data_IF_729302378377
#
_entry.id   IF_729302378377
#
_cell.length_a   1.000
_cell.length_b   1.000
_cell.length_c   1.000
_cell.angle_alpha   90.00
_cell.angle_beta   90.00
_cell.angle_gamma   90.00
#
_symmetry.space_group_name_H-M   'P 1'
#
loop_
_entity.id
_entity.type
_entity.pdbx_description
1 polymer ?
#
# COMPACT_ATOMS: atom_id res chain seq x y z
N UNK A 1 -16.25 24.18 -1.59
CA UNK A 1 -15.78 23.71 0.21
C UNK A 1 -14.44 23.48 0.20
N UNK A 2 -13.79 24.44 0.58
CA UNK A 2 -12.16 24.42 0.77
C UNK A 2 -11.71 23.50 1.78
N UNK A 3 -11.41 22.42 0.80
CA UNK A 3 -10.84 20.92 1.60
C UNK A 3 -9.15 21.26 2.53
N UNK A 4 -8.75 21.00 3.51
CA UNK A 4 -7.94 21.35 4.47
C UNK A 4 -6.92 19.95 4.21
N UNK A 5 -5.76 19.88 4.37
CA UNK A 5 -5.19 18.58 4.72
C UNK A 5 -5.02 18.39 6.42
N UNK A 6 -5.60 19.28 7.02
CA UNK A 6 -5.52 19.24 8.69
C UNK A 6 -4.12 18.60 9.34
N UNK A 7 -3.17 19.59 8.51
CA UNK A 7 -1.80 19.51 9.53
C UNK A 7 -1.23 19.51 10.41
N UNK A 8 -1.50 19.09 11.53
CA UNK A 8 -1.03 19.53 13.18
C UNK A 8 0.57 19.75 12.93
N UNK A 9 0.66 21.13 13.20
CA UNK A 9 2.04 21.91 12.72
C UNK A 9 3.61 21.39 13.64
N UNK A 10 4.28 20.99 14.04
CA UNK A 10 5.12 20.49 14.52
C UNK A 10 6.08 19.47 14.16
N UNK A 11 6.33 19.45 12.58
CA UNK A 11 7.14 18.44 11.82
C UNK A 11 7.14 17.50 10.51
N UNK A 12 5.43 17.93 10.55
CA UNK A 12 5.02 17.11 9.42
C UNK A 12 5.30 18.32 8.27
N UNK A 13 5.29 19.46 8.08
CA UNK A 13 5.63 20.47 6.80
C UNK A 13 7.00 20.11 6.72
N UNK A 14 7.86 20.24 7.48
CA UNK A 14 9.43 19.56 7.44
C UNK A 14 9.69 18.11 6.17
N UNK A 15 8.45 17.34 7.43
CA UNK A 15 8.55 15.73 6.27
C UNK A 15 7.97 16.37 5.22
N UNK A 16 6.76 16.53 4.79
CA UNK A 16 6.39 16.86 3.56
C UNK A 16 7.57 17.52 2.61
N UNK A 17 7.94 18.88 3.40
CA UNK A 17 8.98 19.24 1.88
C UNK A 17 10.24 18.68 1.51
N UNK A 18 10.72 17.61 2.69
CA UNK A 18 11.69 16.52 2.36
C UNK A 18 11.38 15.83 1.48
N UNK A 19 10.41 15.22 1.68
CA UNK A 19 10.23 14.16 0.61
C UNK A 19 9.42 14.76 -0.37
N UNK A 20 9.11 15.68 -0.71
CA UNK A 20 8.91 16.40 -1.61
C UNK A 20 10.61 16.99 -2.72
N UNK A 21 11.52 17.14 -2.09
CA UNK A 21 12.41 17.56 -2.54
C UNK A 21 13.47 16.22 -2.71
N UNK A 22 12.79 14.99 -2.46
CA UNK A 22 13.88 13.83 -2.55
C UNK A 22 12.95 13.54 -3.45
N UNK A 23 11.74 13.45 -3.75
CA UNK A 23 11.11 12.88 -4.46
C UNK A 23 11.45 13.54 -6.07
N UNK A 24 10.99 14.88 -6.02
CA UNK A 24 11.45 15.61 -7.25
C UNK A 24 12.82 15.71 -7.80
N UNK A 25 14.21 15.85 -6.46
CA UNK A 25 15.45 16.08 -7.03
C UNK A 25 15.69 17.54 -6.61
N UNK A 26 14.57 18.30 -6.32
CA UNK A 26 14.58 19.10 -6.67
C UNK A 26 15.02 19.84 -4.86
N UNK A 27 15.68 21.55 -4.20
CA UNK A 27 15.65 22.06 -2.78
C UNK A 27 14.93 22.88 -2.77
N UNK A 28 14.31 23.38 -1.95
CA UNK A 28 13.03 24.44 -1.55
C UNK A 28 13.56 25.07 -0.59
N UNK A 29 14.19 26.26 -0.73
CA UNK A 29 14.63 27.17 0.12
C UNK A 29 12.88 27.80 1.68
N UNK A 30 13.46 28.58 2.73
CA UNK A 30 12.40 28.11 3.87
C UNK A 30 11.19 29.43 3.12
N UNK A 31 12.26 30.43 2.07
CA UNK A 31 11.06 31.67 1.66
C UNK A 31 10.52 31.34 1.05
N UNK A 32 10.88 30.30 0.29
CA UNK A 32 9.53 29.57 -0.69
C UNK A 32 8.47 28.97 0.02
N UNK A 33 9.30 28.01 0.85
CA UNK A 33 8.17 27.08 1.57
C UNK A 33 7.20 28.09 2.32
N UNK A 34 7.59 28.68 3.17
CA UNK A 34 6.81 30.11 3.83
C UNK A 34 5.42 30.57 2.56
N UNK A 35 5.99 30.63 1.36
CA UNK A 35 4.78 31.55 0.20
C UNK A 35 3.78 29.95 0.38
N UNK A 36 4.01 29.03 -0.10
CA UNK A 36 3.31 28.13 -0.24
C UNK A 36 1.96 27.36 0.57
N UNK A 37 0.70 28.63 0.64
CA UNK A 37 -0.01 28.20 1.46
C UNK A 37 -1.15 26.92 0.82
N UNK A 38 -1.26 26.73 -0.25
CA UNK A 38 -2.01 25.63 -0.71
C UNK A 38 -1.05 24.24 -1.97
N UNK A 39 -1.61 23.57 -1.95
CA UNK A 39 -1.11 22.53 -2.91
C UNK A 39 -0.72 22.85 -4.02
N UNK A 40 -1.67 23.75 -4.62
CA UNK A 40 -1.93 24.01 -5.87
C UNK A 40 -0.27 25.16 -6.13
N UNK A 41 -0.13 25.76 -5.21
CA UNK A 41 0.89 26.79 -4.71
C UNK A 41 2.67 25.93 -4.99
N UNK A 42 2.02 24.89 -3.73
CA UNK A 42 3.44 23.97 -3.94
C UNK A 42 4.25 23.12 -5.25
N UNK A 43 3.30 22.88 -5.82
CA UNK A 43 2.96 22.35 -7.28
C UNK A 43 3.35 23.14 -8.64
N UNK A 44 3.24 24.36 -8.33
CA UNK A 44 4.01 25.42 -9.13
C UNK A 44 5.13 25.49 -8.92
N UNK A 45 5.73 25.62 -7.82
CA UNK A 45 7.15 25.82 -7.24
C UNK A 45 7.89 24.60 -7.65
N UNK A 46 7.16 23.30 -7.57
CA UNK A 46 7.90 22.70 -8.27
C UNK A 46 8.04 22.65 -9.58
N UNK A 47 6.72 22.73 -10.65
CA UNK A 47 6.94 22.94 -11.93
C UNK A 47 8.14 24.42 -12.22
N UNK A 48 8.17 25.25 -11.68
CA UNK A 48 8.89 26.17 -11.93
C UNK A 48 10.63 25.57 -11.88
N UNK A 49 11.10 24.89 -10.66
CA UNK A 49 11.90 24.47 -10.39
C UNK A 49 12.45 22.90 -11.13
N UNK A 50 11.47 22.26 -11.68
CA UNK A 50 11.69 21.07 -12.50
C UNK A 50 11.96 21.28 -14.26
N UNK A 51 11.40 22.50 -14.59
CA UNK A 51 11.34 22.57 -15.76
C UNK A 51 10.03 22.28 -16.02
N UNK A 52 9.45 23.67 -17.72
CA UNK A 52 8.03 23.51 -17.79
C UNK A 52 7.87 22.19 -19.24
N UNK A 53 9.39 21.57 -19.34
CA UNK A 53 9.25 20.98 -20.82
C UNK A 53 7.85 19.89 -21.07
N UNK A 54 6.99 20.38 -21.48
CA UNK A 54 5.94 19.25 -21.91
C UNK A 54 6.48 18.94 -23.29
N UNK A 55 7.13 17.50 -23.44
CA UNK A 55 7.09 16.73 -24.47
C UNK A 55 6.04 15.30 -24.33
N UNK A 56 5.11 15.50 -25.60
CA UNK A 56 5.01 14.09 -25.42
C UNK A 56 5.35 12.74 -25.06
N UNK A 57 5.58 12.36 -23.86
CA UNK A 57 6.26 11.06 -23.43
C UNK A 57 5.45 9.94 -22.72
N UNK A 58 5.27 8.95 -22.88
CA UNK A 58 5.46 7.81 -22.55
C UNK A 58 5.46 7.89 -20.94
N UNK A 59 3.81 7.67 -20.51
CA UNK A 59 2.72 8.14 -19.19
C UNK A 59 4.11 6.75 -18.42
N UNK A 60 4.64 7.22 -17.23
CA UNK A 60 5.56 6.33 -15.74
C UNK A 60 4.47 5.27 -15.69
N UNK A 61 2.87 5.14 -15.88
CA UNK A 61 2.34 3.80 -14.81
C UNK A 61 2.42 3.46 -16.50
N UNK A 62 2.91 3.95 -17.83
CA UNK A 62 2.68 2.70 -19.18
C UNK A 62 3.92 2.01 -18.78
N UNK A 63 5.46 2.77 -18.25
CA UNK A 63 6.72 1.88 -18.52
C UNK A 63 6.46 1.20 -17.36
N UNK A 64 6.13 1.57 -16.33
CA UNK A 64 5.92 0.71 -14.52
C UNK A 64 4.91 -0.84 -15.35
N UNK A 65 3.85 -0.47 -15.60
CA UNK A 65 3.19 -1.41 -16.44
C UNK A 65 3.96 -2.44 -17.51
N UNK A 66 4.90 -2.41 -18.03
CA UNK A 66 5.51 -3.16 -19.25
C UNK A 66 6.77 -3.75 -18.38
N UNK A 67 6.86 -2.92 -17.27
CA UNK A 67 8.19 -3.85 -16.81
C UNK A 67 7.57 -4.76 -15.35
N UNK A 68 6.40 -4.68 -14.87
CA UNK A 68 5.36 -5.73 -14.31
C UNK A 68 5.14 -7.15 -15.16
N UNK A 69 4.71 -6.16 -16.30
CA UNK A 69 4.47 -7.26 -17.21
C UNK A 69 5.36 -8.50 -17.66
N UNK A 70 6.71 -7.86 -17.71
CA UNK A 70 8.16 -8.96 -18.38
C UNK A 70 8.36 -9.52 -17.10
N UNK A 71 8.12 -9.14 -15.76
CA UNK A 71 8.47 -10.08 -14.52
C UNK A 71 7.57 -10.83 -13.89
N UNK A 72 6.16 -10.67 -14.71
CA UNK A 72 4.97 -11.77 -14.14
C UNK A 72 5.50 -13.14 -14.79
N UNK A 73 5.23 -14.27 -14.52
CA UNK A 73 5.37 -15.76 -15.28
C UNK A 73 3.75 -16.02 -15.69
N UNK A 74 4.10 -15.40 -16.89
CA UNK A 74 2.91 -15.97 -18.13
C UNK A 74 3.31 -16.35 -18.96
N UNK A 75 2.85 -17.75 -19.71
CA UNK A 75 3.42 -18.23 -20.89
C UNK A 75 2.91 -17.04 -21.96
N UNK A 76 2.07 -16.31 -22.29
CA UNK A 76 1.72 -15.49 -23.30
C UNK A 76 1.47 -14.25 -22.64
N UNK A 77 2.42 -13.26 -22.41
CA UNK A 77 2.90 -11.89 -22.32
C UNK A 77 1.58 -10.97 -22.50
N UNK A 78 0.87 -11.51 -23.84
CA UNK A 78 0.13 -9.92 -24.47
C UNK A 78 -1.02 -10.05 -24.28
N UNK A 79 -1.56 -11.76 -23.19
CA UNK A 79 -2.99 -11.56 -22.15
C UNK A 79 -2.53 -10.43 -21.25
N UNK A 80 -1.72 -10.49 -20.77
CA UNK A 80 -1.44 -9.10 -19.02
C UNK A 80 -1.88 -7.89 -20.18
N UNK A 81 -3.43 -7.90 -19.41
CA UNK A 81 -3.52 -6.25 -19.74
C UNK A 81 -3.48 -5.37 -18.25
N UNK A 82 -3.83 -4.06 -18.54
CA UNK A 82 -3.84 -3.35 -17.54
C UNK A 82 -5.29 -3.70 -16.37
N UNK A 83 -6.44 -3.87 -17.17
CA UNK A 83 -7.61 -4.32 -15.99
C UNK A 83 -7.51 -6.01 -16.08
N UNK A 84 -6.14 -6.75 -16.19
CA UNK A 84 -6.12 -8.05 -15.44
C UNK A 84 -6.08 -7.96 -14.09
N UNK A 85 -6.71 -8.74 -13.52
CA UNK A 85 -6.73 -9.08 -12.08
C UNK A 85 -5.27 -8.65 -11.08
N UNK A 86 -5.21 -8.56 -10.51
CA UNK A 86 -3.68 -8.47 -9.50
C UNK A 86 -3.49 -9.64 -8.87
N UNK A 87 -4.64 -11.03 -8.51
CA UNK A 87 -4.30 -11.95 -8.39
C UNK A 87 -3.40 -13.05 -9.51
N UNK A 88 -2.61 -12.93 -10.29
CA UNK A 88 -1.71 -12.91 -10.92
C UNK A 88 -0.83 -12.83 -9.86
N UNK A 89 -0.68 -12.07 -9.49
CA UNK A 89 0.79 -11.96 -8.29
C UNK A 89 0.87 -13.32 -7.29
N UNK A 90 -0.23 -14.05 -7.07
CA UNK A 90 0.10 -15.02 -6.32
C UNK A 90 0.57 -16.36 -7.12
N UNK A 91 0.70 -16.22 -8.31
CA UNK A 91 1.18 -17.37 -8.85
C UNK A 91 2.79 -17.04 -9.24
N UNK A 92 2.93 -16.03 -8.73
CA UNK A 92 4.56 -16.19 -8.18
C UNK A 92 4.80 -16.88 -7.90
N UNK A 93 6.47 -17.46 -7.07
CA UNK A 93 7.17 -18.32 -6.55
C UNK A 93 6.81 -17.58 -5.13
N UNK A 94 7.17 -18.27 -4.22
CA UNK A 94 6.97 -17.45 -2.79
C UNK A 94 6.36 -18.20 -1.73
N UNK A 95 5.87 -18.44 -0.43
CA UNK A 95 5.51 -18.50 0.80
C UNK A 95 4.52 -18.06 0.81
N UNK A 96 5.07 -16.33 0.94
CA UNK A 96 3.96 -15.14 1.17
C UNK A 96 3.90 -14.69 0.86
N UNK A 97 3.14 -13.34 1.16
CA UNK A 97 2.49 -12.36 -0.39
C UNK A 97 3.93 -11.75 0.59
N UNK A 98 4.44 -11.15 1.12
CA UNK A 98 5.52 -10.32 1.22
C UNK A 98 7.03 -10.61 0.70
N UNK A 99 7.27 -12.37 0.08
CA UNK A 99 8.11 -12.63 -0.47
C UNK A 99 7.45 -12.10 -2.05
N UNK A 100 7.10 -12.62 -2.13
CA UNK A 100 6.43 -12.52 -3.84
C UNK A 100 6.31 -11.27 -4.14
N UNK A 101 5.89 -10.03 -3.08
CA UNK A 101 6.09 -8.62 -3.21
C UNK A 101 7.75 -8.29 -3.29
N UNK A 102 8.51 -8.41 -2.52
CA UNK A 102 9.75 -8.30 -2.59
C UNK A 102 10.38 -8.72 -4.08
N UNK A 103 10.04 -9.75 -4.37
CA UNK A 103 10.96 -10.43 -5.79
C UNK A 103 10.41 -9.75 -6.58
N UNK A 104 8.65 -9.37 -6.82
CA UNK A 104 8.10 -8.45 -7.74
C UNK A 104 9.34 -6.81 -7.97
N UNK A 105 9.51 -6.79 -6.94
CA UNK A 105 10.09 -5.58 -6.86
C UNK A 105 11.39 -4.91 -7.45
N UNK A 106 12.41 -6.64 -6.65
CA UNK A 106 13.87 -6.62 -7.37
C UNK A 106 13.82 -7.04 -8.76
N UNK A 107 12.82 -7.89 -9.25
CA UNK A 107 12.56 -8.26 -10.48
C UNK A 107 12.43 -6.94 -11.20
N UNK A 108 11.75 -5.90 -10.84
CA UNK A 108 11.40 -4.54 -11.84
C UNK A 108 12.55 -3.40 -11.93
N UNK A 109 13.03 -3.90 -10.67
CA UNK A 109 13.34 -2.08 -10.11
C UNK A 109 12.65 -1.38 -9.51
N UNK A 110 11.16 -1.68 -9.07
CA UNK A 110 10.68 -0.76 -8.63
C UNK A 110 10.34 -0.54 -6.87
N UNK A 111 10.07 0.79 -6.44
CA UNK A 111 9.19 0.42 -5.36
C UNK A 111 7.99 0.55 -5.52
N UNK A 112 7.77 -0.86 -4.92
CA UNK A 112 6.28 -0.91 -4.33
C UNK A 112 5.17 -0.22 -3.65
N UNK A 113 4.23 -0.08 -3.87
CA UNK A 113 3.45 0.53 -2.59
C UNK A 113 3.41 -1.08 -1.02
N UNK A 114 3.38 -0.46 0.04
CA UNK A 114 3.49 -0.77 1.24
C UNK A 114 2.20 -1.49 1.19
N UNK A 115 2.58 -2.75 1.83
CA UNK A 115 1.27 -3.84 2.05
C UNK A 115 0.94 -3.22 3.36
N UNK A 116 -0.51 -3.55 3.36
CA UNK A 116 -1.74 -2.87 4.31
C UNK A 116 -1.61 -4.00 5.02
N UNK A 117 -2.11 -3.69 6.32
CA UNK A 117 -2.79 -4.57 7.40
C UNK A 117 -4.06 -5.33 7.10
N UNK A 118 -4.71 -6.77 6.79
CA UNK A 118 -5.95 -6.84 5.95
C UNK A 118 -7.03 -6.51 6.87
N UNK A 119 -7.85 -5.67 6.24
CA UNK A 119 -9.06 -4.97 6.89
C UNK A 119 -10.05 -6.16 7.27
N UNK A 120 -10.48 -6.84 8.10
CA UNK A 120 -11.02 -7.84 8.59
C UNK A 120 -10.11 -9.34 9.15
N UNK A 121 -10.82 -10.44 8.85
CA UNK A 121 -10.60 -12.04 9.55
C UNK A 121 -9.42 -11.79 8.41
N UNK A 122 -8.21 -12.51 8.97
CA UNK A 122 -7.04 -12.94 7.67
C UNK A 122 -7.78 -14.27 7.23
N UNK A 123 -7.93 -14.50 5.80
CA UNK A 123 -8.23 -15.15 5.31
C UNK A 123 -6.72 -16.24 4.88
N UNK A 124 -6.72 -17.39 4.94
CA UNK A 124 -5.69 -18.63 4.57
C UNK A 124 -6.09 -18.84 3.02
N UNK A 125 -5.19 -18.18 1.70
CA UNK A 125 -5.76 -18.47 0.37
C UNK A 125 -4.62 -19.45 0.16
N UNK A 126 -4.96 -20.96 0.02
CA UNK A 126 -4.46 -22.00 -0.37
C UNK A 126 -5.35 -22.11 -1.94
N UNK A 127 -4.15 -21.95 -2.97
CA UNK A 127 -4.85 -21.94 -4.41
C UNK A 127 -5.83 -21.03 -4.66
N UNK A 128 -6.81 -21.32 -5.02
CA UNK A 128 -8.29 -20.26 -5.25
C UNK A 128 -9.20 -20.85 -4.33
N UNK A 129 -8.90 -21.50 -3.04
CA UNK A 129 -9.64 -21.91 -1.88
C UNK A 129 -9.26 -21.00 -1.04
N UNK A 130 -10.50 -20.29 -0.94
CA UNK A 130 -10.56 -18.78 0.65
C UNK A 130 -10.73 -19.61 1.99
N UNK A 131 -9.66 -20.02 2.69
CA UNK A 131 -10.20 -20.33 3.68
C UNK A 131 -10.26 -18.97 5.25
N UNK A 132 -11.45 -19.21 5.87
CA UNK A 132 -11.54 -18.22 6.95
C UNK A 132 -11.13 -18.72 8.38
N UNK A 133 -9.97 -18.47 8.49
CA UNK A 133 -9.12 -18.96 9.38
C UNK A 133 -9.66 -18.44 11.04
N UNK A 134 -10.43 -17.36 10.85
CA UNK A 134 -11.86 -17.55 12.54
C UNK A 134 -12.18 -19.05 12.35
N UNK A 135 -12.85 -19.84 11.38
CA UNK A 135 -13.77 -20.58 11.77
C UNK A 135 -12.36 -22.28 11.60
N UNK A 136 -11.41 -22.09 11.47
CA UNK A 136 -10.03 -22.77 11.25
C UNK A 136 -9.75 -22.59 12.74
N UNK A 137 -9.26 -21.85 13.71
CA UNK A 137 -9.19 -21.37 14.79
C UNK A 137 -9.93 -21.67 15.87
N UNK A 138 -11.17 -21.36 16.01
CA UNK A 138 -12.37 -21.97 16.64
C UNK A 138 -12.72 -23.52 16.43
N UNK A 139 -12.50 -24.09 15.49
CA UNK A 139 -12.61 -25.48 15.19
C UNK A 139 -11.09 -26.20 15.76
N UNK A 140 -10.31 -25.18 15.33
CA UNK A 140 -9.04 -26.43 16.31
C UNK A 140 -9.11 -25.96 17.99
N UNK A 141 -9.45 -24.67 18.26
CA UNK A 141 -9.59 -24.27 19.44
C UNK A 141 -10.54 -25.15 20.60
N UNK A 142 -11.64 -25.30 19.53
CA UNK A 142 -12.76 -26.55 20.18
C UNK A 142 -12.28 -27.90 20.62
N UNK A 143 -11.65 -28.54 19.29
CA UNK A 143 -11.17 -30.16 19.89
C UNK A 143 -9.74 -29.78 20.57
N UNK A 144 -8.72 -29.11 20.71
CA UNK A 144 -8.16 -28.75 21.67
C UNK A 144 -8.44 -28.89 23.10
N UNK A 145 -9.74 -28.12 23.58
CA UNK A 145 -10.11 -28.05 24.57
C UNK A 145 -10.63 -29.15 25.25
N UNK A 146 -11.14 -30.08 24.31
CA UNK A 146 -12.13 -31.04 24.35
C UNK A 146 -10.98 -32.58 24.65
N UNK A 147 -10.12 -31.95 24.02
CA UNK A 147 -8.74 -33.68 24.25
C UNK A 147 -7.69 -32.99 25.26
N UNK A 148 -7.77 -31.56 25.97
CA UNK A 148 -7.15 -31.27 27.09
C UNK A 148 -8.23 -31.84 28.22
N UNK A 149 -9.39 -31.14 28.31
CA UNK A 149 -9.87 -31.95 29.06
C UNK A 149 -10.64 -33.41 30.01
N UNK A 150 -10.15 -34.16 28.74
CA UNK A 150 -10.59 -35.43 28.23
C UNK A 150 -9.13 -35.50 29.19
N UNK A 151 -8.00 -35.61 28.92
CA UNK A 151 -6.46 -35.68 29.24
C UNK A 151 -6.12 -35.35 30.49
N UNK A 152 -7.17 -34.34 30.93
CA UNK A 152 -6.71 -33.72 32.49
C UNK A 152 -7.72 -34.07 33.80
N UNK A 153 -8.74 -35.42 32.89
CA UNK A 153 -9.70 -36.01 33.79
C UNK A 153 -11.10 -34.95 34.54
N UNK A 154 -10.72 -33.86 33.70
CA UNK A 154 -11.83 -32.84 34.22
C UNK A 154 -13.32 -32.70 34.06
N UNK A 155 -14.22 -32.95 35.39
CA UNK A 155 -15.33 -33.18 34.85
C UNK A 155 -16.14 -32.32 34.12
N UNK A 156 -17.68 -32.95 33.85
CA UNK A 156 -17.89 -31.88 32.73
C UNK A 156 -18.41 -30.67 33.06
N UNK A 157 -18.74 -30.51 34.18
CA UNK A 157 -18.89 -28.69 34.35
C UNK A 157 -17.47 -28.12 34.04
N UNK A 158 -16.34 -28.62 34.37
CA UNK A 158 -14.96 -27.64 34.54
C UNK A 158 -14.57 -27.65 33.15
N UNK A 159 -15.25 -28.69 32.05
CA UNK A 159 -14.36 -28.92 30.98
C UNK A 159 -15.37 -27.79 30.04
N UNK A 160 -16.65 -27.68 30.22
CA UNK A 160 -17.73 -26.81 29.91
C UNK A 160 -16.76 -24.85 29.49
N UNK A 161 -16.73 -24.95 31.24
CA UNK A 161 -16.17 -23.83 31.23
C UNK A 161 -14.85 -23.18 31.05
N UNK A 162 -14.00 -24.33 30.82
CA UNK A 162 -12.48 -24.17 30.12
C UNK A 162 -12.67 -24.20 28.87
N UNK A 163 -13.63 -24.98 27.87
CA UNK A 163 -14.02 -24.63 26.34
C UNK A 163 -14.77 -23.19 25.83
N UNK A 164 -15.58 -22.65 26.95
CA UNK A 164 -16.71 -21.39 26.90
C UNK A 164 -15.64 -20.09 27.38
N UNK A 165 -14.56 -20.32 27.83
CA UNK A 165 -13.63 -19.07 28.35
C UNK A 165 -12.14 -19.50 27.48
N UNK A 166 -11.53 -20.39 27.37
CA UNK A 166 -10.31 -20.85 27.09
C UNK A 166 -10.60 -21.03 25.70
N UNK A 167 -11.38 -21.73 24.81
CA UNK A 167 -11.46 -21.05 23.24
C UNK A 167 -11.41 -19.59 22.58
N UNK A 168 -12.12 -19.03 23.09
CA UNK A 168 -12.36 -17.31 22.70
C UNK A 168 -10.98 -17.05 23.00
N UNK A 169 -10.44 -16.93 24.12
CA UNK A 169 -9.20 -16.63 24.40
C UNK A 169 -7.94 -16.72 22.92
N UNK A 170 -7.69 -17.98 23.35
CA UNK A 170 -7.06 -18.38 22.21
C UNK A 170 -7.54 -18.20 20.63
N UNK A 171 -8.15 -17.74 20.66
CA UNK A 171 -9.15 -17.56 19.13
C UNK A 171 -8.53 -15.88 19.27
N UNK A 172 -8.46 -15.41 19.95
CA UNK A 172 -7.99 -13.66 20.26
C UNK A 172 -6.85 -13.38 19.87
N UNK A 173 -6.17 -14.31 20.84
CA UNK A 173 -4.41 -14.37 20.84
C UNK A 173 -4.04 -14.34 19.35
N UNK A 174 -4.90 -15.86 19.09
CA UNK A 174 -3.88 -16.29 17.85
C UNK A 174 -4.13 -15.02 16.60
N UNK A 175 -5.47 -14.66 16.43
CA UNK A 175 -5.73 -13.22 15.87
C UNK A 175 -5.15 -12.30 15.98
N UNK A 176 -4.93 -11.68 16.64
CA UNK A 176 -3.63 -10.98 17.58
C UNK A 176 -2.33 -11.09 17.13
N UNK A 177 -1.66 -12.78 17.05
CA UNK A 177 -0.23 -13.05 15.99
C UNK A 177 -0.30 -12.81 14.51
N UNK A 178 -1.73 -13.57 14.36
CA UNK A 178 -1.59 -13.52 12.59
C UNK A 178 -1.73 -12.08 12.23
N UNK A 179 -2.48 -11.28 12.94
CA UNK A 179 -2.46 -9.78 12.35
C UNK A 179 -0.97 -8.86 12.12
N UNK A 180 0.00 -9.44 13.21
CA UNK A 180 1.53 -9.25 13.03
C UNK A 180 2.02 -9.64 11.79
N UNK A 181 1.96 -10.97 11.35
CA UNK A 181 2.44 -11.56 10.70
C UNK A 181 2.09 -11.77 8.82
N UNK A 182 0.39 -11.22 9.17
CA UNK A 182 -0.28 -11.46 7.87
C UNK A 182 -0.41 -9.97 6.99
N UNK A 183 -0.16 -9.52 6.12
CA UNK A 183 0.57 -8.67 4.78
C UNK A 183 -0.28 -8.70 3.67
N UNK A 184 -1.14 -8.06 3.09
CA UNK A 184 -1.96 -8.12 2.17
C UNK A 184 -2.07 -7.01 1.20
N UNK A 185 -2.50 -7.30 -0.31
CA UNK A 185 -1.93 -6.34 -1.08
C UNK A 185 -3.12 -5.21 -0.79
N UNK A 186 -3.12 -3.89 -0.49
CA UNK A 186 -4.15 -2.52 -0.34
C UNK A 186 -5.41 -3.23 -1.46
N UNK A 187 -6.59 -3.13 -0.66
CA UNK A 187 -7.80 -3.19 -1.07
C UNK A 187 -7.97 -1.99 -3.03
N UNK A 188 -7.14 -1.13 -2.56
CA UNK A 188 -7.56 0.14 -3.47
C UNK A 188 -6.95 -0.68 -5.04
N UNK A 189 -5.87 -2.07 -4.85
CA UNK A 189 -4.89 -2.06 -6.09
C UNK A 189 -5.81 -3.73 -6.47
N UNK A 190 -6.66 -3.44 -7.37
CA UNK A 190 -7.89 -4.50 -8.07
C UNK A 190 -7.38 -5.15 -8.87
N UNK A 191 -6.26 -4.27 -9.98
CA UNK A 191 -6.00 -4.75 -11.38
C UNK A 191 -4.48 -4.60 -11.21
N UNK A 192 -3.77 -4.93 -12.27
CA UNK A 192 -2.01 -4.01 -12.66
C UNK A 192 -2.13 -3.05 -13.08
N UNK A 193 -2.83 -2.72 -13.65
CA UNK A 193 -3.01 -1.00 -13.75
C UNK A 193 -3.07 0.01 -12.79
N UNK A 194 -3.70 -0.89 -11.75
CA UNK A 194 -4.03 0.54 -10.50
C UNK A 194 -2.47 0.14 -9.90
N UNK A 195 -2.14 -1.05 -9.99
CA UNK A 195 -0.79 -1.22 -9.31
C UNK A 195 0.76 -0.61 -10.13
N UNK A 196 0.25 -0.41 -11.27
CA UNK A 196 1.19 0.56 -12.25
C UNK A 196 1.47 1.65 -12.01
N UNK A 197 0.09 2.05 -11.56
CA UNK A 197 -0.04 3.85 -10.98
C UNK A 197 0.28 3.79 -10.15
N UNK A 198 -0.06 3.28 -9.10
CA UNK A 198 0.85 3.13 -7.38
C UNK A 198 2.06 3.16 -7.82
N UNK A 199 2.75 2.00 -8.17
CA UNK A 199 3.81 1.92 -8.28
C UNK A 199 4.56 2.99 -9.46
N UNK A 200 4.22 4.08 -9.78
CA UNK A 200 4.59 4.98 -10.52
C UNK A 200 5.08 6.13 -9.69
N UNK A 201 4.29 6.16 -8.99
CA UNK A 201 3.98 7.49 -7.86
C UNK A 201 5.59 6.78 -7.21
N UNK A 202 5.35 5.71 -6.60
CA UNK A 202 6.68 5.39 -5.22
C UNK A 202 7.97 5.35 -5.78
N UNK A 203 7.77 5.13 -7.53
CA UNK A 203 9.63 5.01 -7.90
C UNK A 203 9.25 6.55 -8.40
N UNK A 204 9.03 7.23 -8.35
CA UNK A 204 9.03 8.45 -9.16
C UNK A 204 10.42 9.11 -9.36
N UNK A 205 10.59 9.25 -8.43
CA UNK A 205 12.39 9.60 -8.07
C UNK A 205 13.80 8.92 -8.82
N UNK A 206 13.12 7.37 -9.00
CA UNK A 206 13.90 6.25 -9.50
C UNK A 206 14.15 6.68 -10.93
N UNK A 207 12.23 6.82 -11.95
CA UNK A 207 12.00 7.02 -12.86
C UNK A 207 12.27 8.06 -13.74
N UNK A 208 12.34 9.04 -12.56
CA UNK A 208 13.14 10.39 -12.66
C UNK A 208 14.34 10.72 -13.59
N UNK A 209 15.01 9.73 -12.79
CA UNK A 209 16.75 9.45 -13.16
C UNK A 209 17.02 9.12 -14.75
N UNK A 210 15.74 7.80 -14.79
CA UNK A 210 16.08 7.16 -16.09
C UNK A 210 15.41 7.97 -17.24
N UNK A 211 14.52 8.76 -16.68
CA UNK A 211 14.20 9.23 -17.87
C UNK A 211 13.91 10.95 -17.73
N UNK A 212 14.50 11.97 -18.57
CA UNK A 212 14.82 13.12 -18.68
C UNK A 212 13.72 14.46 -18.25
N UNK A 213 12.54 13.86 -18.28
CA UNK A 213 11.48 14.97 -18.00
C UNK A 213 9.60 13.85 -17.69
N UNK A 214 9.36 13.97 -16.42
CA UNK A 214 7.83 13.35 -15.92
C UNK A 214 7.09 14.40 -17.18
N UNK A 215 5.71 14.30 -17.21
CA UNK A 215 4.56 14.82 -17.75
C UNK A 215 4.05 15.55 -16.47
N UNK A 216 3.33 16.69 -16.99
CA UNK A 216 2.67 17.17 -15.14
C UNK A 216 2.07 16.45 -15.22
N UNK A 217 1.21 15.92 -15.22
CA UNK A 217 -0.01 14.61 -14.90
C UNK A 217 1.08 13.95 -13.81
N UNK A 218 1.93 13.04 -14.34
CA UNK A 218 2.67 12.31 -13.23
C UNK A 218 3.74 13.26 -12.47
N UNK A 219 3.97 14.27 -12.46
CA UNK A 219 3.78 15.15 -11.17
C UNK A 219 3.10 15.80 -10.05
N UNK A 220 1.92 15.83 -10.56
CA UNK A 220 0.96 16.35 -9.94
C UNK A 220 0.25 14.86 -8.67
N UNK A 221 0.20 13.84 -9.87
CA UNK A 221 -0.12 12.19 -9.12
C UNK A 221 0.88 12.04 -8.03
N UNK A 222 2.81 12.25 -8.02
CA UNK A 222 2.88 12.17 -7.12
C UNK A 222 3.50 13.10 -6.05
N UNK A 223 3.19 14.56 -6.41
CA UNK A 223 2.82 15.53 -5.01
C UNK A 223 1.99 14.83 -4.44
N UNK A 224 0.25 14.29 -4.96
CA UNK A 224 -0.37 14.23 -4.02
C UNK A 224 -0.67 13.04 -3.34
N UNK A 225 0.04 11.96 -3.92
CA UNK A 225 0.42 10.61 -2.96
C UNK A 225 0.93 10.71 -1.95
N UNK A 226 2.10 11.61 -2.19
CA UNK A 226 2.86 12.16 -0.51
C UNK A 226 2.57 12.54 0.27
N UNK A 227 1.53 13.61 -0.27
CA UNK A 227 0.87 13.94 0.94
C UNK A 227 0.12 13.30 1.28
N UNK A 228 -0.97 12.97 0.35
CA UNK A 228 -2.00 11.45 1.31
C UNK A 228 -1.23 10.38 1.83
N UNK A 229 0.02 10.17 2.17
CA UNK A 229 0.79 9.00 2.71
C UNK A 229 1.34 9.90 4.13
N UNK A 230 1.74 11.32 3.92
CA UNK A 230 1.94 11.89 5.24
C UNK A 230 0.72 11.91 5.89
N UNK A 231 -0.20 13.22 4.92
CA UNK A 231 -1.33 13.61 5.82
C UNK A 231 -2.49 12.23 6.53
N UNK A 232 -2.65 11.11 5.98
CA UNK A 232 -3.51 10.36 5.89
C UNK A 232 -4.40 10.78 4.92
N UNK A 233 -4.48 12.00 4.33
CA UNK A 233 -5.92 12.51 4.01
C UNK A 233 -6.54 11.56 2.81
N UNK A 234 -8.29 11.22 2.93
CA UNK A 234 -8.76 10.36 1.99
C UNK A 234 -9.72 11.11 1.32
N UNK A 235 -9.42 12.34 1.23
CA UNK A 235 -10.53 13.08 0.09
C UNK A 235 -9.37 13.64 -1.00
N UNK A 236 -9.99 13.71 -1.95
CA UNK A 236 -9.42 14.55 -3.45
C UNK A 236 -8.97 15.51 -2.82
N UNK A 237 -7.47 15.49 -3.32
CA UNK A 237 -6.79 16.62 -3.14
C UNK A 237 -7.21 17.44 -4.34
N UNK A 238 -6.91 18.56 -4.43
CA UNK A 238 -7.25 19.52 -5.26
C UNK A 238 -6.31 20.78 -5.36
N UNK A 239 -5.45 21.51 -6.51
CA UNK A 239 -4.97 23.00 -6.01
C UNK A 239 -5.49 23.95 -5.10
N UNK A 240 -6.62 23.99 -4.69
CA UNK A 240 -7.03 24.86 -3.60
C UNK A 240 -7.12 24.22 -2.27
N UNK A 241 -6.63 22.94 -2.28
CA UNK A 241 -6.29 22.60 -0.78
C UNK A 241 -5.40 23.06 0.02
N UNK A 242 -5.52 23.61 1.03
CA UNK A 242 -4.53 24.02 2.18
C UNK A 242 -4.08 22.85 3.02
N UNK A 243 -2.54 23.58 3.40
CA UNK A 243 -2.29 22.69 4.63
C UNK A 243 -2.57 22.39 5.99
N UNK A 244 -2.81 23.77 6.58
CA UNK A 244 -3.27 24.27 7.54
C UNK A 244 -4.77 24.91 7.38
N UNK A 245 -5.56 24.34 8.65
CA UNK A 245 -7.06 25.01 8.84
C UNK A 245 -6.75 27.00 9.21
N UNK A 246 -7.69 27.78 8.25
CA UNK A 246 -7.83 28.92 8.52
C UNK A 246 -8.42 29.07 9.43
#
# INVERSE_FOLDING_TARGET
MQTCLNMVGDGDELDILHDVEKAFGIKIEDSEAESTITVGALYDLILAKCGTAERTQACFSQIVFYRLRCSLPSGDKAKIRPDTSIDLIWSLPGRSIAQKWRELASKTGLTLPPLEMPIGLPQLRIRSVRIPLAELTLFCGAIGAFAAARYFGVGSAGSFWLAAIGVPLVAVLARQLLYLFFRDIPRRIETLGELAREAAVYSFAELSRIKANPGSADRWAALTAILRQISGHKALITRDTTFFPR
#
